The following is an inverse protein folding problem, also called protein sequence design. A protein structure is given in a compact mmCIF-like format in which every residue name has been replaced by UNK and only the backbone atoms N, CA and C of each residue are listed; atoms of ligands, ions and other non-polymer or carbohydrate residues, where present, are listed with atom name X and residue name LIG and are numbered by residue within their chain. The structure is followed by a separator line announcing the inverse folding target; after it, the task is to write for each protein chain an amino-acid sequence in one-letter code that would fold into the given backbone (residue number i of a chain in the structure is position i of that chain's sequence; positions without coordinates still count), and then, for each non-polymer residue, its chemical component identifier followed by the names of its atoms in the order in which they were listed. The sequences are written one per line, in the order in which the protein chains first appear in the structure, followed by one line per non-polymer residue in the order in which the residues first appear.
data_IF_452507048915
#
_entry.id   IF_452507048915
#
_cell.length_a   1.000
_cell.length_b   1.000
_cell.length_c   1.000
_cell.angle_alpha   90.00
_cell.angle_beta   90.00
_cell.angle_gamma   90.00
#
_symmetry.space_group_name_H-M   'P 1'
#
loop_
_entity.id
_entity.type
_entity.pdbx_description
1 polymer ?
#
# COMPACT_ATOMS: atom_id res chain seq x y z
N UNK A 1 -15.83 -2.88 8.27
CA UNK A 1 -16.05 -1.71 8.26
C UNK A 1 -14.91 -1.05 7.12
N UNK A 2 -15.27 0.15 6.19
CA UNK A 2 -14.62 0.67 5.36
C UNK A 2 -13.70 1.52 6.28
N UNK A 3 -12.52 1.63 5.43
CA UNK A 3 -11.32 2.13 5.84
C UNK A 3 -10.74 2.68 4.68
N UNK A 4 -10.58 4.04 3.95
CA UNK A 4 -10.04 4.83 3.79
C UNK A 4 -8.30 5.29 3.68
N UNK A 5 -7.43 4.80 2.84
CA UNK A 5 -6.30 4.85 3.33
C UNK A 5 -5.48 6.14 2.63
N UNK A 6 -5.08 7.05 2.93
CA UNK A 6 -4.31 7.91 2.13
C UNK A 6 -2.83 8.37 2.94
N UNK A 7 -1.93 8.55 1.69
CA UNK A 7 -0.74 8.46 2.39
C UNK A 7 -0.27 9.64 3.28
N UNK A 8 -0.58 10.43 3.32
CA UNK A 8 0.33 11.38 3.81
C UNK A 8 0.05 11.55 5.36
N UNK A 9 1.52 11.68 6.24
CA UNK A 9 1.60 11.83 7.56
C UNK A 9 1.54 11.28 8.50
N UNK A 10 1.64 9.91 8.74
CA UNK A 10 1.07 8.59 9.40
C UNK A 10 1.90 8.57 10.30
N UNK A 11 1.21 9.04 11.69
CA UNK A 11 2.43 8.61 12.77
C UNK A 11 1.80 7.48 13.47
N UNK A 12 2.65 6.69 13.75
CA UNK A 12 2.74 5.18 13.88
C UNK A 12 1.82 5.24 15.62
N UNK A 13 1.26 4.85 15.82
CA UNK A 13 0.58 4.54 17.35
C UNK A 13 1.00 2.82 17.66
N UNK A 14 1.81 3.21 18.54
CA UNK A 14 2.20 1.76 19.59
C UNK A 14 1.30 1.27 20.65
N UNK A 15 -0.07 1.69 20.66
CA UNK A 15 -0.82 0.96 21.20
C UNK A 15 -2.08 0.83 20.42
N UNK A 16 -2.13 0.97 19.15
CA UNK A 16 -2.93 0.02 18.78
C UNK A 16 -3.60 -1.38 18.44
N UNK A 17 -5.08 -1.10 18.65
CA UNK A 17 -5.32 -2.56 18.66
C UNK A 17 -6.28 -3.02 17.85
N UNK A 18 -6.84 -4.31 17.71
CA UNK A 18 -8.10 -4.63 16.76
C UNK A 18 -7.87 -4.05 15.41
N UNK A 19 -8.46 -2.74 14.86
CA UNK A 19 -8.79 -2.86 13.35
C UNK A 19 -7.88 -1.76 13.04
N UNK A 20 -7.31 -1.00 13.98
CA UNK A 20 -6.60 0.05 13.88
C UNK A 20 -4.88 -0.22 13.55
N UNK A 21 -4.66 -1.75 14.13
CA UNK A 21 -3.31 -2.06 14.04
C UNK A 21 -3.36 -2.61 12.62
N UNK A 22 -4.57 -3.18 12.32
CA UNK A 22 -4.76 -4.22 10.69
C UNK A 22 -4.52 -2.27 9.85
N UNK A 23 -5.24 -1.76 9.89
CA UNK A 23 -4.93 -0.73 9.04
C UNK A 23 -3.41 -0.07 9.06
N UNK A 24 -2.63 -0.05 10.28
CA UNK A 24 -1.29 0.33 10.45
C UNK A 24 -0.34 -0.58 9.87
N UNK A 25 -0.91 -2.21 9.95
CA UNK A 25 0.42 -2.76 9.45
C UNK A 25 0.15 -2.92 7.64
N UNK A 26 -0.79 -2.55 7.07
CA UNK A 26 -1.07 -2.02 6.04
C UNK A 26 -0.59 -1.43 5.24
N UNK A 27 -0.60 -0.12 5.88
CA UNK A 27 0.77 1.11 5.59
C UNK A 27 1.96 1.08 6.25
N UNK A 28 2.30 -0.17 6.82
CA UNK A 28 3.60 -0.53 7.13
C UNK A 28 4.28 -1.22 5.78
N UNK A 29 3.32 -1.85 5.56
CA UNK A 29 3.65 -3.18 4.04
C UNK A 29 3.31 -1.85 2.56
N UNK A 30 2.87 -0.90 2.43
CA UNK A 30 2.92 -0.06 1.66
C UNK A 30 3.91 0.77 1.76
N UNK A 31 4.52 1.07 2.37
CA UNK A 31 6.01 2.06 2.55
C UNK A 31 7.31 1.36 2.35
N UNK A 32 6.99 0.21 3.19
CA UNK A 32 8.22 -0.72 2.60
C UNK A 32 8.54 -1.24 1.56
N UNK A 33 9.98 -1.20 0.95
CA UNK A 33 10.31 -1.50 -0.37
C UNK A 33 10.86 -2.92 -0.01
N UNK A 34 10.59 -3.70 -1.42
CA UNK A 34 10.93 -4.86 -1.22
C UNK A 34 12.65 -5.04 -1.79
N UNK A 35 13.57 -6.25 -0.83
CA UNK A 35 15.06 -5.98 -0.29
C UNK A 35 15.20 -4.98 1.20
N UNK A 36 14.28 -4.37 1.50
CA UNK A 36 14.29 -3.05 2.54
C UNK A 36 14.81 -4.50 3.93
N UNK A 37 13.73 -5.57 4.02
CA UNK A 37 13.83 -6.23 5.27
C UNK A 37 14.69 -7.53 5.75
N UNK A 38 15.36 -7.73 6.29
CA UNK A 38 16.14 -8.67 6.42
C UNK A 38 16.03 -9.83 6.93
N UNK A 39 16.00 -10.89 6.13
CA UNK A 39 15.18 -12.45 6.40
C UNK A 39 14.37 -12.85 5.91
N UNK A 40 13.03 -10.99 5.21
CA UNK A 40 12.16 -11.43 3.95
C UNK A 40 12.59 -9.92 3.07
N UNK A 41 12.61 -10.77 2.19
CA UNK A 41 13.02 -10.00 0.11
C UNK A 41 12.12 -10.02 -0.58
N UNK A 42 10.87 -10.71 0.03
CA UNK A 42 9.63 -10.64 -0.85
C UNK A 42 8.52 -9.30 0.12
N UNK A 43 9.39 -9.09 1.11
CA UNK A 43 8.11 -7.73 1.61
C UNK A 43 8.42 -6.50 1.27
N UNK A 44 7.26 -5.76 1.08
CA UNK A 44 7.31 -4.15 0.53
C UNK A 44 6.98 -4.37 -1.17
N UNK A 45 7.25 -3.08 -1.72
CA UNK A 45 6.61 -2.74 -3.22
C UNK A 45 7.87 -3.01 -3.90
N UNK A 46 8.01 -2.97 -4.89
CA UNK A 46 9.61 -3.41 -5.86
C UNK A 46 9.33 -2.37 -6.62
N UNK A 47 8.72 -1.06 -6.37
CA UNK A 47 9.63 -0.10 -6.71
C UNK A 47 10.07 0.02 -8.68
N UNK A 48 9.37 -1.32 -9.36
CA UNK A 48 9.52 -1.20 -11.07
C UNK A 48 8.75 -0.66 -11.70
N UNK A 49 7.73 -0.05 -11.51
CA UNK A 49 6.96 0.92 -11.87
C UNK A 49 8.01 2.22 -12.06
N UNK A 50 9.16 2.52 -11.32
CA UNK A 50 9.83 3.79 -11.93
C UNK A 50 9.89 3.77 -13.01
N UNK A 51 9.94 5.25 -14.09
CA UNK A 51 10.33 5.31 -15.23
C UNK A 51 9.37 4.68 -16.29
N UNK A 52 8.33 3.70 -15.87
CA UNK A 52 7.42 2.93 -16.92
C UNK A 52 5.91 4.01 -17.22
N UNK A 53 5.09 3.77 -19.07
CA UNK A 53 4.87 4.74 -18.74
C UNK A 53 3.61 4.68 -18.13
N UNK A 54 2.87 6.12 -17.62
CA UNK A 54 1.45 5.86 -16.87
C UNK A 54 0.84 4.88 -16.64
N UNK A 55 0.32 4.88 -17.95
CA UNK A 55 -0.78 3.90 -17.57
C UNK A 55 -0.50 2.48 -17.52
N UNK A 56 0.51 2.20 -17.57
CA UNK A 56 1.59 0.79 -17.30
C UNK A 56 1.64 0.93 -15.70
N UNK A 57 2.30 1.75 -15.43
CA UNK A 57 2.66 1.97 -14.01
C UNK A 57 1.60 1.65 -12.73
N UNK A 58 0.30 2.22 -13.41
CA UNK A 58 -1.03 2.54 -12.54
C UNK A 58 -1.06 0.87 -12.51
N UNK A 59 -1.45 0.09 -13.65
CA UNK A 59 -1.50 -1.04 -13.50
C UNK A 59 -1.09 -2.04 -13.21
N UNK A 60 0.48 -2.66 -13.04
CA UNK A 60 1.28 -2.93 -11.99
C UNK A 60 1.57 -2.30 -10.96
N UNK A 61 1.41 -1.50 -10.19
CA UNK A 61 1.26 -0.66 -9.00
C UNK A 61 0.09 -1.39 -8.21
N UNK A 62 -1.20 -1.21 -9.08
CA UNK A 62 -2.15 -1.91 -8.39
C UNK A 62 -2.15 -3.29 -8.29
N UNK A 63 -1.80 -4.11 -9.21
CA UNK A 63 -1.90 -5.49 -8.93
C UNK A 63 -1.36 -5.71 -8.23
N UNK A 64 0.57 -5.51 -8.09
CA UNK A 64 1.23 -5.43 -6.92
C UNK A 64 0.70 -5.08 -5.26
N UNK A 65 -0.34 -3.65 -5.42
CA UNK A 65 -0.84 -3.77 -4.08
C UNK A 65 -1.96 -4.77 -3.51
N UNK A 66 -2.31 -5.59 -4.66
CA UNK A 66 -3.29 -6.06 -4.41
C UNK A 66 -3.27 -7.68 -3.64
N UNK A 67 -2.17 -8.35 -4.30
CA UNK A 67 -0.89 -9.14 -4.48
C UNK A 67 -0.57 -8.91 -2.88
N UNK A 68 0.17 -7.78 -2.44
CA UNK A 68 0.83 -7.90 -1.24
C UNK A 68 -0.08 -7.49 -0.07
N UNK A 69 -0.93 -7.21 -0.12
CA UNK A 69 -1.68 -7.32 0.86
C UNK A 69 -2.73 -8.69 0.94
N UNK A 70 -3.08 -9.08 0.13
CA UNK A 70 -3.70 -10.24 0.33
C UNK A 70 -2.63 -11.12 0.71
N UNK A 71 -1.52 -11.25 0.44
CA UNK A 71 -0.76 -12.48 0.96
C UNK A 71 -0.30 -12.26 2.34
N UNK A 72 0.11 -10.94 2.60
CA UNK A 72 0.28 -10.78 3.88
C UNK A 72 -0.22 -10.20 4.86
N UNK A 73 -1.48 -9.47 4.68
CA UNK A 73 -2.53 -9.26 5.72
C UNK A 73 -4.27 -9.47 5.48
N UNK A 74 -3.96 -10.67 4.98
CA UNK A 74 -5.27 -11.56 5.29
C UNK A 74 -6.55 -11.33 6.21
N UNK A 75 -6.51 -10.59 7.15
CA UNK A 75 -7.33 -10.27 7.95
C UNK A 75 -8.28 -8.73 6.99
N UNK A 76 -7.47 -8.30 5.91
CA UNK A 76 -7.98 -7.12 5.62
C UNK A 76 -8.34 -7.62 3.90
N UNK A 77 -9.81 -7.43 3.56
CA UNK A 77 -10.12 -7.54 2.31
C UNK A 77 -10.32 -6.46 1.75
N UNK A 78 -9.61 -6.61 0.80
CA UNK A 78 -9.10 -5.52 -0.19
C UNK A 78 -9.70 -5.25 -1.66
N UNK A 79 -11.18 -3.80 -0.96
CA UNK A 79 -12.27 -3.61 -1.91
C UNK A 79 -11.93 -2.97 -3.42
N UNK A 80 -10.57 -1.74 -2.65
CA UNK A 80 -10.47 -1.15 -3.75
C UNK A 80 -8.98 -0.23 -4.27
N UNK A 81 -8.53 -0.57 -5.18
CA UNK A 81 -7.41 0.38 -5.05
C UNK A 81 -7.42 1.66 -6.18
N UNK A 82 -7.70 2.79 -6.20
CA UNK A 82 -7.82 4.04 -7.07
C UNK A 82 -6.89 4.76 -7.14
N UNK A 83 -6.21 5.08 -8.55
CA UNK A 83 -5.43 6.05 -9.17
C UNK A 83 -5.88 7.29 -8.62
N UNK A 84 -5.89 8.59 -7.88
CA UNK A 84 -6.51 9.97 -7.72
C UNK A 84 -5.48 10.73 -8.08
N UNK A 85 -4.62 10.60 -9.30
CA UNK A 85 -3.58 11.52 -9.95
C UNK A 85 -2.05 11.77 -9.33
N UNK A 86 -1.85 12.53 -10.32
CA UNK A 86 0.12 12.74 -10.37
C UNK A 86 0.27 14.29 -9.73
N UNK A 87 0.45 14.13 -9.11
CA UNK A 87 1.17 15.93 -8.15
C UNK A 87 1.96 16.61 -9.01
N UNK A 88 1.85 17.71 -8.45
CA UNK A 88 2.91 18.87 -9.60
C UNK A 88 4.06 18.31 -9.57
N UNK A 89 5.03 17.52 -8.97
CA UNK A 89 6.11 17.15 -8.46
C UNK A 89 6.52 15.59 -8.87
N UNK A 90 5.27 14.70 -9.73
CA UNK A 90 5.63 13.77 -10.58
C UNK A 90 5.03 12.60 -9.37
N UNK A 91 4.57 12.79 -8.47
CA UNK A 91 4.50 12.02 -7.19
C UNK A 91 2.99 10.73 -7.69
N UNK A 92 2.84 9.57 -8.21
CA UNK A 92 1.59 9.44 -8.14
C UNK A 92 0.87 8.95 -6.23
N UNK A 93 -0.57 9.33 -6.89
CA UNK A 93 -1.11 9.45 -5.50
C UNK A 93 -2.14 8.19 -5.45
N UNK A 94 -1.94 7.34 -4.33
CA UNK A 94 -3.12 6.08 -4.75
C UNK A 94 -4.02 5.89 -3.54
N UNK A 95 -5.30 5.51 -3.73
CA UNK A 95 -6.01 5.62 -2.48
C UNK A 95 -6.46 3.92 -2.58
N UNK A 96 -6.35 3.61 -1.48
CA UNK A 96 -7.07 1.97 -1.02
C UNK A 96 -7.81 2.07 0.06
N UNK A 97 -8.79 0.78 -0.68
CA UNK A 97 -10.05 0.74 0.22
C UNK A 97 -10.03 -0.40 1.03
N UNK A 98 -9.73 -0.23 1.96
CA UNK A 98 -10.30 -1.83 2.71
C UNK A 98 -11.38 -2.03 4.09
N UNK A 99 -12.00 -3.31 3.77
CA UNK A 99 -12.46 -3.66 4.81
C UNK A 99 -12.04 -4.59 5.85
N UNK A 100 -12.39 -4.30 6.90
CA UNK A 100 -11.68 -4.92 8.31
C UNK A 100 -12.76 -5.16 9.07
#
# INVERSE_FOLDING_TARGET
MQVTIEMSGIQINWTAKGNERITQNIINLLNTRKYEVAYDRTLGLSGAFIDMPLDRAIAETTAEIYDLISSREPRAELIEVLHTGIDEDGNMQFKVVVEI
#
